data_IF_517471800274
#
_entry.id   IF_517471800274
#
_cell.length_a   1.000
_cell.length_b   1.000
_cell.length_c   1.000
_cell.angle_alpha   90.00
_cell.angle_beta   90.00
_cell.angle_gamma   90.00
#
_symmetry.space_group_name_H-M   'P 1'
#
loop_
_entity.id
_entity.type
_entity.pdbx_description
1 polymer ?
#
# COMPACT_ATOMS: atom_id res chain seq x y z
N UNK A 1 27.25 -5.21 1.50
CA UNK A 1 26.84 -3.76 0.98
C UNK A 1 25.71 -4.48 0.79
N UNK A 2 24.75 -4.73 0.71
CA UNK A 2 23.60 -5.38 0.32
C UNK A 2 22.33 -4.56 -0.61
N UNK A 3 22.35 -5.07 -1.81
CA UNK A 3 21.82 -3.96 -3.23
C UNK A 3 20.43 -4.08 -2.58
N UNK A 4 19.70 -2.42 -2.25
CA UNK A 4 17.93 -2.87 -2.35
C UNK A 4 17.45 -2.49 -3.13
N UNK A 5 17.06 -3.90 -4.06
CA UNK A 5 16.28 -4.01 -5.43
C UNK A 5 14.79 -3.53 -5.07
N UNK A 6 14.20 -2.86 -6.30
CA UNK A 6 13.07 -2.67 -6.25
C UNK A 6 12.66 -3.48 -7.33
N UNK A 7 11.57 -4.04 -7.34
CA UNK A 7 10.58 -4.65 -8.21
C UNK A 7 9.62 -4.16 -8.25
N UNK A 8 9.03 -3.67 -9.43
CA UNK A 8 8.01 -2.87 -9.99
C UNK A 8 7.25 -3.60 -11.36
N UNK A 9 5.61 -3.97 -10.90
CA UNK A 9 4.49 -4.64 -12.07
C UNK A 9 3.67 -3.68 -12.57
N UNK A 10 3.47 -3.40 -13.81
CA UNK A 10 2.47 -3.22 -14.22
C UNK A 10 1.32 -3.86 -15.05
N UNK A 11 0.20 -4.01 -14.41
CA UNK A 11 -0.52 -4.81 -15.21
C UNK A 11 -1.64 -4.14 -16.16
N UNK A 12 -1.05 -4.93 -17.47
CA UNK A 12 -2.19 -4.93 -18.65
C UNK A 12 -3.39 -6.28 -18.85
N UNK A 13 -4.32 -6.01 -18.73
CA UNK A 13 -5.22 -7.39 -18.38
C UNK A 13 -5.61 -8.24 -19.39
N UNK A 14 -4.56 -9.54 -19.86
CA UNK A 14 -4.41 -10.48 -20.06
C UNK A 14 -3.59 -10.95 -20.18
N UNK A 15 -2.12 -10.59 -20.21
CA UNK A 15 -0.94 -11.44 -20.10
C UNK A 15 -0.22 -10.51 -19.34
N UNK A 16 0.48 -11.39 -17.99
CA UNK A 16 1.29 -10.81 -16.83
C UNK A 16 2.61 -11.27 -17.44
N UNK A 17 2.79 -9.77 -18.74
CA UNK A 17 4.28 -9.78 -19.24
C UNK A 17 5.21 -8.94 -17.63
N UNK A 18 5.43 -10.10 -16.83
CA UNK A 18 6.44 -9.02 -16.21
C UNK A 18 7.69 -8.84 -17.00
N UNK A 19 7.91 -7.58 -17.27
CA UNK A 19 8.82 -6.87 -17.41
C UNK A 19 9.98 -6.36 -16.85
N UNK A 20 11.04 -7.07 -16.65
CA UNK A 20 12.09 -6.92 -15.52
C UNK A 20 13.32 -5.43 -15.62
N UNK A 21 12.68 -4.41 -15.32
CA UNK A 21 13.28 -2.80 -15.01
C UNK A 21 14.40 -2.79 -13.86
N UNK A 22 15.69 -2.51 -14.32
CA UNK A 22 16.83 -2.56 -13.50
C UNK A 22 17.17 -0.86 -13.52
N UNK A 23 16.38 -0.60 -12.86
CA UNK A 23 16.84 1.33 -12.80
C UNK A 23 17.96 1.91 -11.71
N UNK A 24 18.86 2.21 -12.10
CA UNK A 24 20.35 2.53 -11.63
C UNK A 24 19.74 3.65 -10.63
N UNK A 25 19.80 3.91 -9.44
CA UNK A 25 19.45 5.51 -8.64
C UNK A 25 19.82 6.55 -9.35
N UNK A 26 20.94 6.69 -10.06
CA UNK A 26 20.84 7.91 -11.11
C UNK A 26 19.64 8.25 -11.60
N UNK A 27 19.22 7.14 -12.41
CA UNK A 27 17.69 7.47 -12.90
C UNK A 27 16.39 7.28 -11.97
N UNK A 28 16.70 7.50 -10.87
CA UNK A 28 15.24 7.83 -10.50
C UNK A 28 15.06 8.97 -9.58
N UNK A 29 14.08 9.47 -9.48
CA UNK A 29 13.57 11.24 -8.98
C UNK A 29 13.29 10.94 -8.00
N UNK A 30 13.53 11.06 -6.73
CA UNK A 30 12.77 11.14 -5.91
C UNK A 30 11.37 11.97 -5.42
N UNK A 31 10.63 11.81 -5.42
CA UNK A 31 9.24 12.71 -5.30
C UNK A 31 8.70 12.53 -3.66
N UNK A 32 8.28 13.85 -3.17
CA UNK A 32 7.72 13.96 -2.09
C UNK A 32 6.47 13.27 -2.05
N UNK A 33 6.42 13.00 -0.81
CA UNK A 33 4.98 11.73 -0.46
C UNK A 33 3.43 12.95 -0.49
N UNK A 34 4.11 13.94 -0.54
CA UNK A 34 2.62 14.80 -0.84
C UNK A 34 2.63 15.39 -2.47
N UNK A 35 3.26 14.77 -2.91
CA UNK A 35 2.27 14.35 -4.34
C UNK A 35 1.75 13.68 -4.67
N UNK A 36 2.08 12.61 -3.59
CA UNK A 36 1.08 11.51 -4.14
C UNK A 36 -0.24 11.47 -2.58
N UNK A 37 -1.36 11.80 -3.27
CA UNK A 37 -2.38 12.26 -1.99
C UNK A 37 -3.20 11.00 -1.80
N UNK A 38 -3.24 9.89 -2.67
CA UNK A 38 -3.82 8.46 -2.40
C UNK A 38 -2.54 7.42 -1.23
N UNK A 39 -1.11 8.02 -1.25
CA UNK A 39 -0.27 6.83 -0.52
C UNK A 39 -0.29 7.71 0.86
N UNK A 40 -0.37 9.17 0.59
CA UNK A 40 -0.67 9.79 2.49
C UNK A 40 -1.78 9.05 2.91
N UNK A 41 -3.07 9.30 2.13
CA UNK A 41 -4.24 8.88 2.87
C UNK A 41 -4.09 7.63 3.41
N UNK A 42 -3.65 6.26 2.36
CA UNK A 42 -3.14 5.10 2.75
C UNK A 42 -2.39 4.94 4.05
N UNK A 43 -1.19 5.35 4.16
CA UNK A 43 -0.65 5.54 5.33
C UNK A 43 -1.83 6.18 6.75
N UNK A 44 -2.01 7.25 6.15
CA UNK A 44 -2.55 7.88 7.51
C UNK A 44 -3.97 6.74 8.26
N UNK A 45 -4.48 6.04 7.31
CA UNK A 45 -5.43 4.78 7.91
C UNK A 45 -4.82 3.66 8.03
N UNK A 46 -3.05 3.20 8.06
CA UNK A 46 -2.93 2.36 8.57
C UNK A 46 -1.95 2.64 9.46
N UNK A 47 -1.61 4.22 9.95
CA UNK A 47 -1.01 4.67 11.31
C UNK A 47 -2.40 4.40 12.46
N UNK A 48 -3.64 5.20 11.57
CA UNK A 48 -4.92 4.85 12.57
C UNK A 48 -4.93 3.94 13.03
N UNK A 49 -4.86 2.20 12.71
CA UNK A 49 -5.06 0.76 12.54
C UNK A 49 -4.10 0.92 13.90
N UNK A 50 -2.85 0.76 13.52
CA UNK A 50 -1.98 0.98 14.40
C UNK A 50 -1.44 1.04 15.98
N UNK A 51 -2.46 2.24 15.86
CA UNK A 51 -2.98 2.82 17.19
C UNK A 51 -4.23 1.21 18.32
N UNK A 52 -4.72 1.00 17.87
CA UNK A 52 -5.12 -0.33 17.69
C UNK A 52 -4.55 -1.48 18.18
N UNK A 53 -5.13 -2.42 19.20
CA UNK A 53 -5.06 -3.76 19.57
C UNK A 53 -5.41 -4.88 18.45
N UNK A 54 -4.63 -4.82 17.49
CA UNK A 54 -4.60 -5.00 16.60
C UNK A 54 -4.58 -6.48 16.87
N UNK A 55 -4.90 -7.98 15.95
CA UNK A 55 -4.59 -9.22 16.44
C UNK A 55 -3.24 -9.80 15.80
N UNK A 56 -2.49 -10.67 15.71
CA UNK A 56 -1.15 -10.86 15.41
C UNK A 56 -1.37 -10.66 13.62
N UNK A 57 -2.49 -11.53 12.91
CA UNK A 57 -2.64 -12.00 11.69
C UNK A 57 -3.16 -10.34 10.88
N UNK A 58 -3.58 -9.48 11.47
CA UNK A 58 -3.91 -8.29 11.01
C UNK A 58 -2.81 -6.98 10.93
N UNK A 59 -2.09 -7.45 12.06
CA UNK A 59 -0.45 -6.65 12.07
C UNK A 59 0.31 -6.87 11.12
N UNK A 60 0.18 -8.22 10.39
CA UNK A 60 0.89 -8.83 8.93
C UNK A 60 0.45 -8.00 7.98
N UNK A 61 -0.86 -8.74 8.18
CA UNK A 61 -2.18 -7.40 6.87
C UNK A 61 -1.27 -6.55 6.52
N UNK A 62 -1.69 -5.40 7.86
CA UNK A 62 -1.15 -4.17 7.75
C UNK A 62 0.24 -3.88 7.12
N UNK A 63 0.97 -4.62 7.39
CA UNK A 63 2.81 -4.56 6.99
C UNK A 63 2.94 -4.83 5.64
N UNK A 64 1.86 -5.55 5.40
CA UNK A 64 1.72 -6.03 3.71
C UNK A 64 1.59 -5.00 3.03
N UNK A 65 0.41 -3.99 3.60
CA UNK A 65 -0.53 -2.98 2.77
C UNK A 65 0.73 -2.19 3.20
N UNK A 66 1.14 -1.59 3.77
CA UNK A 66 2.31 -0.42 3.52
C UNK A 66 3.19 -0.68 2.35
N UNK A 67 4.02 -1.68 2.09
CA UNK A 67 4.54 -1.86 0.81
C UNK A 67 4.51 -1.27 -0.27
N UNK A 68 3.16 -1.55 -1.00
CA UNK A 68 2.28 -1.04 -1.90
C UNK A 68 2.01 0.31 -2.62
N UNK A 69 2.97 0.28 -3.84
CA UNK A 69 2.40 1.96 -4.15
C UNK A 69 1.10 2.32 -4.51
N UNK A 70 0.65 1.37 -4.99
CA UNK A 70 -1.04 1.58 -5.31
C UNK A 70 -1.57 -0.05 -4.47
N UNK A 71 -2.60 0.42 -3.62
CA UNK A 71 -3.39 -1.10 -3.44
C UNK A 71 -4.42 -1.75 -4.50
N UNK A 72 -4.16 -2.73 -4.70
CA UNK A 72 -5.55 -3.43 -5.68
C UNK A 72 -6.81 -3.93 -5.07
N UNK A 73 -7.62 -3.96 -5.18
CA UNK A 73 -9.01 -3.58 -5.11
C UNK A 73 -9.67 -4.82 -4.10
N UNK A 74 -8.66 -5.65 -3.73
CA UNK A 74 -8.49 -6.87 -2.94
C UNK A 74 -8.19 -6.52 -1.84
N UNK A 75 -6.98 -6.15 -2.01
CA UNK A 75 -6.18 -4.90 -0.78
C UNK A 75 -6.98 -4.06 0.15
N UNK A 76 -7.32 -3.50 -1.00
CA UNK A 76 -8.34 -2.28 0.02
C UNK A 76 -9.54 -3.13 1.14
N UNK A 77 -10.11 -4.15 0.08
CA UNK A 77 -11.21 -4.45 0.80
C UNK A 77 -10.84 -5.34 2.45
N UNK A 78 -9.35 -6.07 2.51
CA UNK A 78 -8.73 -5.89 3.88
C UNK A 78 -8.47 -4.86 4.40
N UNK A 79 -8.20 -4.07 3.73
CA UNK A 79 -7.94 -2.64 5.09
C UNK A 79 -9.12 -2.17 4.91
N UNK A 80 -10.26 -2.01 4.14
CA UNK A 80 -11.42 -1.76 4.68
C UNK A 80 -12.46 -2.76 5.62
N UNK A 81 -12.28 -3.87 5.55
CA UNK A 81 -12.49 -4.97 6.51
C UNK A 81 -11.87 -4.70 7.90
N UNK A 82 -10.63 -4.67 8.12
CA UNK A 82 -9.98 -4.37 9.44
C UNK A 82 -10.62 -2.92 9.73
N UNK A 83 -10.64 -1.56 9.13
CA UNK A 83 -10.98 -0.92 9.81
C UNK A 83 -12.20 -0.92 10.56
N UNK A 84 -13.48 -1.72 9.84
CA UNK A 84 -14.66 -1.90 10.19
C UNK A 84 -14.58 -2.78 11.58
N UNK A 85 -13.83 -3.61 11.72
CA UNK A 85 -14.03 -4.05 13.09
C UNK A 85 -13.34 -3.05 14.24
N UNK A 86 -12.37 -2.32 13.70
CA UNK A 86 -12.37 -1.56 15.03
C UNK A 86 -13.23 0.03 14.87
N UNK A 87 -13.72 -0.03 14.59
CA UNK A 87 -15.08 0.59 14.48
C UNK A 87 -14.12 2.13 13.67
N UNK A 88 -13.40 2.03 13.14
CA UNK A 88 -12.99 3.30 11.92
C UNK A 88 -13.21 3.50 10.68
N UNK A 89 -14.33 4.60 10.97
CA UNK A 89 -14.85 5.01 9.36
C UNK A 89 -14.17 4.57 8.15
N UNK A 90 -14.60 4.16 7.14
CA UNK A 90 -13.65 4.15 5.95
C UNK A 90 -13.97 6.14 5.67
N UNK A 91 -13.09 6.55 5.66
CA UNK A 91 -13.40 8.12 4.87
C UNK A 91 -14.27 8.16 3.29
N UNK A 92 -13.97 7.26 2.93
CA UNK A 92 -15.18 6.88 1.35
C UNK A 92 -16.73 6.80 2.01
N UNK A 93 -17.16 6.43 3.04
CA UNK A 93 -18.67 6.10 3.71
C UNK A 93 -19.35 7.78 3.29
N UNK A 94 -19.45 8.05 2.51
CA UNK A 94 -20.81 9.07 2.47
C UNK A 94 -21.49 8.95 1.34
N UNK A 95 -22.48 8.23 1.50
CA UNK A 95 -23.73 7.73 -0.01
C UNK A 95 -24.58 8.29 0.48
#
# INVERSE_FOLDING_TARGET
>A
MTQDNVEVGLDDAQMVTMQDYSLKPQQLTSLPLEREPQLVEISNRIALLRSCHLDPCEREILSMLERPIVLTPAELEYLVGIEKRYGIAPSWVNV
#
